data_IF_855002276196
#
_entry.id   IF_855002276196
#
_cell.length_a   1.000
_cell.length_b   1.000
_cell.length_c   1.000
_cell.angle_alpha   90.00
_cell.angle_beta   90.00
_cell.angle_gamma   90.00
#
_symmetry.space_group_name_H-M   'P 1'
#
loop_
_entity.id
_entity.type
_entity.pdbx_description
1 polymer ?
#
# COMPACT_ATOMS: atom_id res chain seq x y z
N UNK A 1 -10.58 9.07 28.62
CA UNK A 1 -11.63 8.83 27.74
C UNK A 1 -11.00 7.86 26.64
N UNK A 2 -11.05 6.45 26.61
CA UNK A 2 -10.91 5.56 25.31
C UNK A 2 -11.98 5.72 24.47
N UNK A 3 -12.06 6.41 23.40
CA UNK A 3 -12.69 5.99 22.20
C UNK A 3 -12.60 4.59 21.47
N UNK A 4 -12.65 3.79 21.77
CA UNK A 4 -13.13 2.45 21.06
C UNK A 4 -13.02 2.96 19.77
N UNK A 5 -12.31 2.98 18.51
CA UNK A 5 -12.63 3.09 17.34
C UNK A 5 -13.23 1.92 16.82
N UNK A 6 -14.57 0.91 16.93
CA UNK A 6 -15.27 0.16 16.73
C UNK A 6 -15.90 0.56 14.86
N UNK A 7 -15.29 1.06 13.95
CA UNK A 7 -15.66 1.21 12.82
C UNK A 7 -14.86 -0.20 12.31
N UNK A 8 -16.23 -1.14 12.20
CA UNK A 8 -15.82 -2.40 11.77
C UNK A 8 -16.45 -2.41 10.32
N UNK A 9 -15.38 -2.46 9.22
CA UNK A 9 -15.59 -3.18 7.54
C UNK A 9 -14.29 -3.72 7.43
N UNK A 10 -13.85 -4.44 8.60
CA UNK A 10 -12.81 -5.36 7.33
C UNK A 10 -13.11 -6.16 6.68
N UNK A 11 -13.70 -5.67 5.53
CA UNK A 11 -13.78 -7.30 4.23
C UNK A 11 -12.49 -7.86 4.70
N UNK A 12 -12.95 -9.01 5.48
CA UNK A 12 -11.77 -10.04 5.41
C UNK A 12 -11.75 -10.99 4.19
N UNK A 13 -10.92 -10.24 3.41
CA UNK A 13 -10.02 -10.85 1.73
C UNK A 13 -10.48 -12.24 2.32
N UNK A 14 -11.08 -13.48 1.16
CA UNK A 14 -11.15 -14.14 1.44
C UNK A 14 -10.18 -15.42 2.20
N UNK A 15 -9.18 -15.36 1.42
CA UNK A 15 -7.67 -15.38 2.67
C UNK A 15 -6.57 -13.92 2.84
N UNK A 16 -5.88 -13.63 3.77
CA UNK A 16 -4.77 -12.47 3.67
C UNK A 16 -4.59 -12.07 2.51
N UNK A 17 -3.61 -13.97 2.19
CA UNK A 17 -3.15 -13.83 0.75
C UNK A 17 -3.58 -12.90 -0.32
N UNK A 18 -5.18 -13.79 -1.01
CA UNK A 18 -5.21 -13.06 -1.92
C UNK A 18 -5.79 -11.92 -1.93
N UNK A 19 -6.24 -11.21 -0.15
CA UNK A 19 -6.06 -9.41 -0.67
C UNK A 19 -5.27 -8.71 -0.70
N UNK A 20 -3.90 -9.23 0.31
CA UNK A 20 -2.70 -8.59 -0.35
C UNK A 20 -2.29 -8.76 -1.98
N UNK A 21 -2.66 -10.27 -2.76
CA UNK A 21 -2.29 -10.63 -4.41
C UNK A 21 -3.30 -9.54 -4.99
N UNK A 22 -4.30 -8.89 -4.91
CA UNK A 22 -4.71 -8.04 -5.26
C UNK A 22 -4.45 -6.71 -5.46
N UNK A 23 -3.95 -6.53 -3.84
CA UNK A 23 -3.41 -5.01 -3.75
C UNK A 23 -2.06 -4.86 -4.45
N UNK A 24 -1.11 -6.11 -4.62
CA UNK A 24 -0.18 -5.82 -5.34
C UNK A 24 -0.24 -5.88 -6.74
N UNK A 25 -0.99 -6.52 -7.35
CA UNK A 25 -1.50 -6.17 -8.40
C UNK A 25 -2.03 -4.85 -9.47
N UNK A 26 -3.11 -4.40 -8.25
CA UNK A 26 -3.24 -3.01 -8.46
C UNK A 26 -2.26 -1.78 -8.68
N UNK A 27 -1.20 -1.89 -8.13
CA UNK A 27 -0.20 -1.33 -7.60
C UNK A 27 0.56 -1.41 -8.76
N UNK A 28 0.72 -2.85 -9.65
CA UNK A 28 1.61 -3.01 -10.19
C UNK A 28 1.14 -2.01 -11.38
N UNK A 29 -0.39 -2.48 -11.57
CA UNK A 29 -1.33 -2.28 -13.10
C UNK A 29 -0.80 -0.75 -13.22
N UNK A 30 -0.79 0.08 -12.13
CA UNK A 30 -1.14 1.69 -11.51
C UNK A 30 0.42 2.01 -12.56
N UNK A 31 1.55 1.74 -11.85
CA UNK A 31 2.47 1.91 -11.90
C UNK A 31 2.99 1.90 -13.70
N UNK A 32 2.62 0.69 -13.80
CA UNK A 32 2.61 0.65 -15.56
C UNK A 32 1.79 1.39 -16.14
N UNK A 33 0.82 1.85 -16.05
CA UNK A 33 -0.03 2.68 -16.50
C UNK A 33 0.41 4.39 -16.32
N UNK A 34 1.37 4.74 -15.78
CA UNK A 34 1.68 5.58 -15.67
C UNK A 34 1.92 6.68 -14.00
N UNK A 35 1.25 6.22 -13.43
CA UNK A 35 0.80 6.28 -11.88
C UNK A 35 2.30 5.92 -11.20
N UNK A 36 3.25 6.31 -11.71
CA UNK A 36 4.44 5.66 -11.59
C UNK A 36 5.20 6.86 -10.87
N UNK A 37 4.89 7.10 -9.60
CA UNK A 37 5.31 7.98 -8.80
C UNK A 37 4.94 7.50 -7.03
N UNK A 38 5.01 7.96 -6.70
CA UNK A 38 3.89 7.59 -4.51
C UNK A 38 3.33 8.87 -4.64
N UNK A 39 3.27 9.85 -5.09
CA UNK A 39 2.19 11.01 -5.02
C UNK A 39 1.46 10.38 -6.05
N UNK A 40 1.41 10.14 -7.32
CA UNK A 40 0.89 9.90 -8.55
C UNK A 40 -0.45 8.22 -8.44
N UNK A 41 0.65 7.69 -7.75
CA UNK A 41 0.15 6.20 -7.16
C UNK A 41 -0.89 6.52 -6.00
N UNK A 42 -0.67 7.39 -4.80
CA UNK A 42 -1.46 6.93 -3.56
C UNK A 42 -2.78 8.21 -3.74
N UNK A 43 -2.46 9.39 -4.74
CA UNK A 43 -3.69 10.18 -5.40
C UNK A 43 -4.47 9.31 -6.08
N UNK A 44 -4.53 8.22 -6.52
CA UNK A 44 -5.03 7.40 -7.73
C UNK A 44 -5.77 6.30 -6.64
N UNK A 45 -4.91 5.87 -5.52
CA UNK A 45 -5.29 4.56 -4.73
C UNK A 45 -6.05 4.96 -3.46
N UNK A 46 -6.07 6.36 -2.96
CA UNK A 46 -7.10 6.84 -2.10
C UNK A 46 -7.04 8.36 -2.82
N UNK A 47 -8.08 8.43 -3.24
CA UNK A 47 -8.77 9.70 -3.47
C UNK A 47 -9.59 10.42 -2.72
N UNK A 48 -9.28 10.98 -1.53
CA UNK A 48 -9.68 11.52 -0.25
C UNK A 48 -9.08 12.92 0.48
N UNK A 49 -9.73 13.73 0.82
CA UNK A 49 -9.24 15.24 1.51
C UNK A 49 -8.08 15.26 1.51
N UNK A 50 -7.43 16.44 0.90
CA UNK A 50 -5.96 16.58 0.67
C UNK A 50 -5.37 16.29 1.48
N UNK A 51 -5.44 16.48 2.86
CA UNK A 51 -4.91 16.20 4.09
C UNK A 51 -4.59 14.74 4.47
N UNK A 52 -5.23 14.38 4.24
CA UNK A 52 -5.09 12.56 4.85
C UNK A 52 -4.77 11.44 3.44
N UNK A 53 -4.58 12.28 2.41
CA UNK A 53 -3.53 11.69 1.01
C UNK A 53 -2.35 12.13 1.04
N UNK A 54 -2.36 13.75 1.29
CA UNK A 54 -0.90 14.36 2.08
C UNK A 54 0.13 13.64 2.79
N UNK A 55 -0.74 13.16 3.82
CA UNK A 55 0.04 12.45 5.19
C UNK A 55 0.36 10.69 4.79
N UNK A 56 -0.31 10.45 3.68
CA UNK A 56 -0.50 9.02 3.45
C UNK A 56 1.12 9.05 2.25
N UNK A 57 0.84 10.33 1.26
CA UNK A 57 2.14 9.89 0.13
C UNK A 57 3.45 10.41 1.70
N UNK A 58 3.34 11.30 2.19
CA UNK A 58 4.41 11.41 3.35
C UNK A 58 4.98 10.38 3.87
N UNK A 59 3.96 9.61 4.53
CA UNK A 59 4.53 8.02 5.17
C UNK A 59 4.81 7.38 4.31
N UNK A 60 4.57 6.86 3.22
CA UNK A 60 4.88 6.13 2.43
C UNK A 60 6.35 6.46 1.37
N UNK A 61 6.45 7.41 1.38
CA UNK A 61 8.03 8.05 0.94
C UNK A 61 8.71 8.19 2.12
N UNK A 62 8.59 8.58 3.41
CA UNK A 62 9.63 8.12 4.53
C UNK A 62 9.55 6.21 4.64
N UNK A 63 9.02 5.95 4.89
CA UNK A 63 9.40 4.35 5.11
C UNK A 63 9.92 3.62 3.68
N UNK A 64 9.76 4.40 2.14
CA UNK A 64 10.35 3.31 1.26
C UNK A 64 11.62 4.27 1.30
N UNK A 65 11.96 5.02 1.70
CA UNK A 65 13.34 5.97 1.22
C UNK A 65 12.97 6.95 -0.43
N UNK A 66 12.05 6.52 -0.93
CA UNK A 66 11.75 7.13 -2.11
C UNK A 66 11.40 8.19 -2.07
N UNK A 67 11.53 9.36 -3.17
CA UNK A 67 11.23 10.84 -3.08
C UNK A 67 9.61 10.71 -4.19
N UNK A 68 9.14 11.38 -3.39
CA UNK A 68 7.30 11.51 -4.06
C UNK A 68 7.31 11.69 -5.43
N UNK A 69 8.09 12.09 -6.06
CA UNK A 69 7.63 12.41 -7.47
C UNK A 69 8.95 11.75 -8.00
N UNK A 70 9.41 10.20 -7.24
CA UNK A 70 10.63 9.99 -8.00
C UNK A 70 9.97 9.04 -9.14
N UNK A 71 10.27 8.60 -10.29
CA UNK A 71 9.84 7.98 -11.00
C UNK A 71 10.35 6.28 -10.64
N UNK A 72 9.00 5.55 -10.40
CA UNK A 72 8.87 4.36 -9.85
C UNK A 72 8.78 3.46 -10.94
N UNK A 73 9.88 2.18 -10.61
CA UNK A 73 9.73 0.79 -11.56
C UNK A 73 8.91 -0.08 -10.41
N UNK A 74 7.72 -1.26 -11.35
CA UNK A 74 6.94 -1.60 -10.74
C UNK A 74 7.89 -3.13 -10.60
N UNK A 75 9.40 -2.90 -10.12
CA UNK A 75 10.31 -4.00 -9.69
C UNK A 75 10.16 -4.86 -8.32
N UNK A 76 9.88 -5.91 -8.25
CA UNK A 76 9.25 -6.81 -7.06
C UNK A 76 9.74 -6.18 -6.06
N UNK A 77 11.01 -5.71 -5.81
CA UNK A 77 11.42 -5.16 -4.25
C UNK A 77 10.78 -3.72 -4.21
N UNK A 78 10.48 -2.87 -5.06
CA UNK A 78 9.85 -1.61 -5.17
C UNK A 78 7.95 -2.18 -4.78
N UNK A 79 7.41 -2.94 -5.18
CA UNK A 79 6.35 -3.75 -5.41
C UNK A 79 6.36 -3.95 -3.16
N UNK A 80 6.88 -5.02 -3.18
CA UNK A 80 7.40 -5.05 -1.68
C UNK A 80 7.09 -4.07 -0.46
N UNK A 81 8.03 -3.10 -0.63
CA UNK A 81 7.95 -1.45 0.31
C UNK A 81 6.86 -1.12 0.31
N UNK A 82 6.57 -0.80 -1.02
CA UNK A 82 5.58 0.00 -1.64
C UNK A 82 4.13 -0.46 -0.53
N UNK A 83 4.14 -2.08 -0.77
CA UNK A 83 3.13 -2.64 -0.39
C UNK A 83 3.22 -2.82 1.20
N UNK A 84 4.27 -3.12 2.07
CA UNK A 84 4.40 -3.24 2.95
C UNK A 84 4.36 -1.55 3.94
N UNK A 85 4.38 -0.55 3.62
CA UNK A 85 4.41 0.85 3.55
C UNK A 85 3.22 1.08 3.59
N UNK A 86 1.95 0.89 2.63
CA UNK A 86 0.63 1.08 2.69
C UNK A 86 -0.37 0.32 3.59
N UNK A 87 0.40 -1.18 3.36
CA UNK A 87 -0.45 -2.10 4.73
C UNK A 87 -0.56 -1.53 6.16
N UNK A 88 0.90 -0.67 6.64
CA UNK A 88 1.06 -0.45 7.84
C UNK A 88 0.28 0.85 7.93
N UNK A 89 0.31 1.97 6.84
CA UNK A 89 -0.70 2.89 7.18
C UNK A 89 -1.99 3.01 6.94
N UNK A 90 -2.45 2.28 6.51
CA UNK A 90 -4.16 1.56 6.64
C UNK A 90 -4.54 0.77 8.00
N UNK A 91 -3.53 -0.38 8.28
CA UNK A 91 -4.07 -0.80 9.04
C UNK A 91 -3.02 -0.58 10.41
N UNK A 92 -2.04 0.23 10.58
CA UNK A 92 -1.54 0.04 11.73
C UNK A 92 0.02 -0.70 12.26
N UNK A 93 0.61 -0.22 13.01
CA UNK A 93 2.08 -1.17 13.07
C UNK A 93 1.34 -2.45 13.21
N UNK A 94 0.32 -2.78 13.93
CA UNK A 94 0.01 -4.29 14.23
C UNK A 94 -0.19 -5.38 13.42
N UNK A 95 -0.13 -4.50 11.99
CA UNK A 95 -0.26 -5.87 10.56
C UNK A 95 0.59 -5.79 10.10
N UNK A 96 2.18 -6.23 10.16
CA UNK A 96 3.17 -5.96 9.65
C UNK A 96 2.84 -7.45 8.21
N UNK A 97 3.19 -6.85 7.23
CA UNK A 97 3.20 -7.98 6.01
C UNK A 97 4.70 -8.69 5.88
N UNK A 98 4.98 -9.58 6.02
CA UNK A 98 6.24 -9.91 6.67
C UNK A 98 6.39 -10.59 4.73
N UNK A 99 7.88 -10.26 4.75
CA UNK A 99 8.48 -11.12 3.34
C UNK A 99 7.71 -12.10 2.91
N UNK A 100 7.29 -12.95 4.07
CA UNK A 100 7.24 -14.81 3.50
C UNK A 100 5.44 -14.40 2.72
N UNK A 101 4.63 -13.25 3.34
CA UNK A 101 2.95 -13.35 2.79
C UNK A 101 3.07 -12.22 2.10
N UNK A 102 4.69 -11.59 1.13
CA UNK A 102 4.07 -10.98 0.31
C UNK A 102 4.71 -11.73 -1.11
N UNK A 103 5.91 -12.49 -0.81
CA UNK A 103 6.27 -13.69 -1.77
C UNK A 103 5.08 -14.74 -2.19
N UNK A 104 4.23 -15.26 -1.21
CA UNK A 104 3.10 -16.12 -1.20
C UNK A 104 2.29 -15.34 -2.25
N UNK A 105 1.73 -14.31 -1.69
CA UNK A 105 0.87 -13.44 -2.51
C UNK A 105 1.19 -12.95 -4.19
N UNK A 106 2.50 -12.75 -4.27
CA UNK A 106 3.28 -12.45 -5.22
C UNK A 106 3.29 -13.71 -6.35
N UNK A 107 3.42 -15.13 -6.09
CA UNK A 107 3.18 -15.83 -6.64
C UNK A 107 2.55 -16.54 -7.38
N UNK A 108 1.09 -15.65 -6.70
CA UNK A 108 -0.33 -15.77 -7.37
C UNK A 108 -0.74 -15.08 -8.39
N UNK A 109 0.35 -13.93 -8.59
CA UNK A 109 -0.21 -12.95 -9.68
C UNK A 109 0.05 -13.30 -11.00
#
# INVERSE_FOLDING_TARGET
>A
MHQNNTDGIFEQFSTFEYGLRAMIKQVKTDIDKGHNSIAKLISKYAPSKENTTENYIKYVAAQTGIDRNAGLVSTKTALRNLIKAMVRFENGQNYPVSDKQFEEAYKLL
#
